data_IF_412766486324
#
_entry.id   IF_412766486324
#
_cell.length_a   1.000
_cell.length_b   1.000
_cell.length_c   1.000
_cell.angle_alpha   90.00
_cell.angle_beta   90.00
_cell.angle_gamma   90.00
#
_symmetry.space_group_name_H-M   'P 1'
#
loop_
_entity.id
_entity.type
_entity.pdbx_description
1 polymer ?
#
# COMPACT_ATOMS: atom_id res chain seq x y z
N UNK A 1 20.86 -49.19 -47.50
CA UNK A 1 20.49 -48.92 -46.12
C UNK A 1 21.35 -47.58 -45.78
N UNK A 2 19.96 -46.56 -45.45
CA UNK A 2 20.68 -45.43 -44.89
C UNK A 2 19.70 -44.19 -45.23
N UNK A 3 18.06 -44.54 -44.75
CA UNK A 3 17.34 -43.39 -44.69
C UNK A 3 16.63 -43.43 -43.23
N UNK A 4 17.16 -43.63 -42.05
CA UNK A 4 16.45 -42.88 -41.10
C UNK A 4 17.25 -42.15 -39.99
N UNK A 5 17.87 -41.08 -40.11
CA UNK A 5 17.93 -40.03 -38.90
C UNK A 5 17.62 -38.56 -39.22
N UNK A 6 16.29 -38.02 -39.63
CA UNK A 6 16.15 -36.25 -40.28
C UNK A 6 15.12 -36.36 -39.76
N UNK A 7 14.18 -37.06 -39.11
CA UNK A 7 13.11 -36.84 -38.22
C UNK A 7 13.14 -36.15 -36.93
N UNK A 8 13.89 -36.65 -36.10
CA UNK A 8 13.96 -36.51 -34.48
C UNK A 8 14.52 -35.57 -34.18
N UNK A 9 14.92 -34.76 -35.16
CA UNK A 9 15.67 -33.01 -35.19
C UNK A 9 14.40 -32.07 -34.90
N UNK A 10 13.79 -32.42 -35.50
CA UNK A 10 12.77 -31.32 -36.43
C UNK A 10 11.41 -31.04 -34.67
N UNK A 11 11.52 -31.95 -33.98
CA UNK A 11 10.37 -32.31 -33.16
C UNK A 11 11.06 -31.84 -31.91
N UNK A 12 11.95 -32.02 -31.62
CA UNK A 12 12.52 -31.18 -30.29
C UNK A 12 12.79 -29.63 -30.60
N UNK A 13 12.53 -28.93 -31.67
CA UNK A 13 12.98 -27.26 -31.72
C UNK A 13 11.59 -26.71 -31.68
N UNK A 14 10.37 -27.56 -32.46
CA UNK A 14 9.07 -27.02 -31.90
C UNK A 14 8.48 -26.52 -30.30
N UNK A 15 9.19 -27.97 -29.72
CA UNK A 15 8.63 -27.83 -28.33
C UNK A 15 9.15 -26.86 -27.89
N UNK A 16 10.54 -26.08 -27.72
CA UNK A 16 11.27 -25.03 -26.93
C UNK A 16 10.50 -23.86 -27.43
N UNK A 17 10.37 -23.23 -29.02
CA UNK A 17 9.58 -22.44 -29.34
C UNK A 17 8.23 -22.09 -28.83
N UNK A 18 7.41 -23.42 -28.46
CA UNK A 18 6.56 -22.95 -28.08
C UNK A 18 6.42 -22.54 -26.77
N UNK A 19 7.15 -23.49 -25.96
CA UNK A 19 7.22 -23.24 -24.49
C UNK A 19 7.71 -21.75 -24.34
N UNK A 20 9.39 -21.36 -24.78
CA UNK A 20 9.33 -19.91 -25.07
C UNK A 20 8.02 -18.72 -25.21
N UNK A 21 7.34 -19.08 -26.23
CA UNK A 21 6.09 -18.13 -26.81
C UNK A 21 5.53 -17.90 -25.14
N UNK A 22 4.58 -18.94 -24.93
CA UNK A 22 3.97 -18.93 -23.88
C UNK A 22 4.39 -18.60 -22.24
N UNK A 23 6.17 -18.87 -22.31
CA UNK A 23 6.36 -18.22 -20.93
C UNK A 23 6.82 -16.39 -21.42
N UNK A 24 7.07 -15.85 -22.68
CA UNK A 24 7.01 -14.84 -23.37
C UNK A 24 5.83 -13.95 -23.06
N UNK A 25 4.57 -15.03 -23.25
CA UNK A 25 3.23 -14.41 -23.29
C UNK A 25 2.31 -14.12 -21.81
N UNK A 26 3.05 -14.88 -20.35
CA UNK A 26 2.72 -14.67 -19.08
C UNK A 26 3.52 -13.89 -18.83
N UNK A 27 4.45 -13.33 -19.16
CA UNK A 27 5.48 -12.29 -18.80
C UNK A 27 4.77 -11.05 -19.42
N UNK A 28 4.20 -11.40 -20.59
CA UNK A 28 3.81 -9.98 -21.11
C UNK A 28 2.32 -9.56 -20.73
N UNK A 29 1.61 -10.58 -20.06
CA UNK A 29 -0.09 -10.18 -19.45
C UNK A 29 0.20 -9.59 -18.20
N UNK A 30 1.55 -9.79 -17.06
CA UNK A 30 1.80 -9.17 -16.12
C UNK A 30 1.89 -7.33 -16.14
N UNK A 31 2.02 -7.45 -17.46
CA UNK A 31 2.09 -5.62 -18.41
C UNK A 31 0.98 -5.04 -18.04
N UNK A 32 0.00 -5.76 -18.24
CA UNK A 32 -1.41 -5.04 -17.92
C UNK A 32 -2.15 -4.76 -16.78
N UNK A 33 -2.00 -3.70 -16.20
CA UNK A 33 -2.47 -3.23 -14.96
C UNK A 33 -3.30 -3.56 -14.30
N UNK A 34 -3.45 -5.30 -13.82
CA UNK A 34 -3.89 -6.00 -13.67
C UNK A 34 -3.48 -6.53 -11.90
N UNK A 35 -3.93 -6.03 -10.58
CA UNK A 35 -3.52 -6.25 -8.99
C UNK A 35 -3.77 -8.02 -9.05
N UNK A 36 -2.76 -8.30 -8.76
CA UNK A 36 -3.00 -10.09 -7.70
C UNK A 36 -3.80 -9.98 -7.01
N UNK A 37 -4.32 -11.18 -6.47
CA UNK A 37 -4.63 -11.06 -4.93
C UNK A 37 -3.53 -10.87 -3.62
N UNK A 38 -2.31 -10.97 -4.13
CA UNK A 38 -1.47 -10.60 -3.37
C UNK A 38 -0.92 -9.22 -3.29
N UNK A 39 -0.93 -8.71 -4.49
CA UNK A 39 -0.76 -7.45 -4.72
C UNK A 39 -1.73 -6.34 -3.82
N UNK A 40 -3.10 -7.25 -4.17
CA UNK A 40 -4.55 -6.42 -3.21
C UNK A 40 -4.06 -6.36 -1.24
N UNK A 41 -3.90 -7.67 -1.04
CA UNK A 41 -3.05 -8.29 0.64
C UNK A 41 -2.04 -7.91 1.16
N UNK A 42 -1.06 -7.33 0.36
CA UNK A 42 0.37 -6.42 0.57
C UNK A 42 -0.19 -4.74 0.93
N UNK A 43 -0.81 -4.35 -0.28
CA UNK A 43 -1.28 -3.25 -0.20
C UNK A 43 -2.34 -2.83 1.03
N UNK A 44 -3.61 -4.03 1.48
CA UNK A 44 -4.04 -3.65 2.89
C UNK A 44 -3.03 -3.97 4.12
N UNK A 45 -2.18 -4.96 4.28
CA UNK A 45 -1.36 -4.58 5.00
C UNK A 45 -0.35 -3.11 5.09
N UNK A 46 -0.52 -2.71 4.36
CA UNK A 46 0.08 -1.28 4.96
C UNK A 46 -1.01 -0.43 5.34
N UNK A 47 -2.44 -0.70 5.01
CA UNK A 47 -3.33 0.30 6.03
C UNK A 47 -3.32 -0.61 7.52
N UNK A 48 -3.00 -1.59 7.89
CA UNK A 48 -2.88 -1.81 8.96
C UNK A 48 -1.61 -1.47 9.87
N UNK A 49 -0.64 -1.47 8.98
CA UNK A 49 0.67 -0.85 9.39
C UNK A 49 0.70 0.73 10.07
N UNK A 50 -0.12 1.32 9.03
CA UNK A 50 -0.48 2.69 9.17
C UNK A 50 -1.33 2.73 10.51
N UNK A 51 -2.15 2.01 10.60
CA UNK A 51 -3.14 2.45 11.70
C UNK A 51 -2.39 2.08 13.24
N UNK A 52 -2.12 0.72 13.59
CA UNK A 52 -0.97 -0.09 14.21
C UNK A 52 0.33 1.39 14.57
N UNK A 53 0.70 1.47 13.20
CA UNK A 53 2.16 2.42 14.01
C UNK A 53 1.66 3.82 14.47
N UNK A 54 0.06 4.29 14.20
CA UNK A 54 -0.29 5.59 14.56
C UNK A 54 -0.93 5.10 16.04
N UNK A 55 -1.29 4.19 16.43
CA UNK A 55 -2.32 3.50 17.74
C UNK A 55 -1.64 3.55 18.85
N UNK A 56 -0.26 2.86 18.32
CA UNK A 56 0.53 2.16 19.34
C UNK A 56 2.20 3.04 19.35
N UNK A 57 1.99 4.35 18.68
CA UNK A 57 2.75 5.14 18.81
C UNK A 57 4.68 5.11 18.29
N UNK A 58 4.33 3.35 17.14
CA UNK A 58 5.36 3.23 16.82
C UNK A 58 5.94 3.60 15.32
N UNK A 59 6.62 4.46 15.47
CA UNK A 59 7.35 5.32 14.52
C UNK A 59 7.80 4.63 13.75
N UNK A 60 8.55 3.34 13.67
CA UNK A 60 9.40 2.33 12.66
C UNK A 60 8.50 1.62 12.00
N UNK A 61 7.41 1.04 12.41
CA UNK A 61 6.30 0.37 11.85
C UNK A 61 5.64 1.64 10.98
N UNK A 62 4.74 2.56 11.07
CA UNK A 62 4.26 3.62 10.49
C UNK A 62 5.41 4.24 9.56
N UNK A 63 6.99 4.44 9.70
CA UNK A 63 7.62 4.58 8.60
C UNK A 63 7.97 3.61 7.67
N UNK A 64 7.50 2.19 7.56
CA UNK A 64 8.01 1.13 7.19
C UNK A 64 6.97 1.28 5.51
N UNK A 65 6.37 1.64 5.97
CA UNK A 65 4.95 1.93 4.54
C UNK A 65 5.38 2.82 3.62
N UNK A 66 6.36 3.67 3.79
CA UNK A 66 5.71 4.92 2.88
C UNK A 66 7.73 4.59 2.04
N UNK A 67 7.56 5.23 0.84
CA UNK A 67 9.06 5.66 -0.27
C UNK A 67 9.53 6.14 0.52
N UNK A 68 10.70 6.68 -0.06
CA UNK A 68 11.49 7.73 0.76
C UNK A 68 10.96 8.76 0.12
N UNK A 69 10.24 9.54 -1.06
CA UNK A 69 10.01 10.26 -1.17
C UNK A 69 8.38 10.49 -1.29
N UNK A 70 7.77 9.83 -0.06
CA UNK A 70 6.45 9.89 -0.08
C UNK A 70 5.61 11.43 -0.09
N UNK A 71 5.20 11.56 -0.27
CA UNK A 71 4.02 12.84 0.11
C UNK A 71 2.74 12.49 1.09
N UNK A 72 2.59 13.44 2.09
CA UNK A 72 1.54 12.98 2.97
C UNK A 72 0.95 14.02 3.42
N UNK A 73 -0.41 14.86 3.46
CA UNK A 73 -1.13 15.42 3.24
C UNK A 73 -2.23 14.71 4.81
N UNK A 74 -2.20 15.18 6.21
CA UNK A 74 -2.70 14.61 6.77
C UNK A 74 -3.77 15.59 7.23
N UNK A 75 -3.73 16.81 6.51
CA UNK A 75 -4.83 17.88 6.28
C UNK A 75 -4.61 18.92 5.15
N UNK A 76 -5.64 19.47 4.81
CA UNK A 76 -5.55 20.45 3.68
C UNK A 76 -4.83 21.54 3.79
N UNK A 77 -4.36 22.10 4.71
CA UNK A 77 -3.28 23.02 5.67
C UNK A 77 -1.98 22.20 5.45
N UNK A 78 -1.52 21.11 5.09
CA UNK A 78 -0.03 20.35 5.57
C UNK A 78 0.22 19.37 4.59
N UNK A 79 1.21 19.53 4.11
CA UNK A 79 2.27 18.37 3.19
C UNK A 79 3.13 18.36 3.40
N UNK A 80 3.47 17.66 3.82
CA UNK A 80 5.04 16.69 4.56
C UNK A 80 5.72 15.46 3.32
N UNK A 81 6.81 16.02 2.62
CA UNK A 81 7.68 15.69 1.57
C UNK A 81 8.80 14.79 1.91
N UNK A 82 8.94 13.42 1.74
CA UNK A 82 9.91 13.07 2.22
C UNK A 82 9.99 12.06 3.36
N UNK A 83 10.79 11.42 3.31
CA UNK A 83 10.98 10.45 4.59
C UNK A 83 10.87 11.31 5.95
N UNK A 84 12.17 12.28 5.97
CA UNK A 84 12.42 12.92 6.95
C UNK A 84 11.50 13.80 7.73
N UNK A 85 10.95 14.46 6.68
CA UNK A 85 9.28 15.13 7.46
C UNK A 85 8.56 14.68 7.68
N UNK A 86 7.85 13.22 7.13
CA UNK A 86 7.04 12.19 7.29
C UNK A 86 7.50 11.56 9.16
N UNK A 87 8.62 11.68 9.27
CA UNK A 87 9.37 10.57 10.66
C UNK A 87 9.24 12.09 11.85
N UNK A 88 9.75 13.09 11.43
CA UNK A 88 9.52 14.13 12.31
C UNK A 88 8.73 14.76 12.45
N UNK A 89 7.75 14.81 11.60
CA UNK A 89 5.88 15.05 11.97
C UNK A 89 5.29 13.54 12.87
N UNK A 90 5.86 12.13 12.70
CA UNK A 90 5.17 11.28 13.56
C UNK A 90 5.73 11.62 14.89
N UNK A 91 6.68 11.42 14.95
CA UNK A 91 7.45 11.70 16.08
C UNK A 91 6.81 12.84 17.15
N UNK A 92 6.81 14.44 16.49
CA UNK A 92 6.42 15.47 16.88
C UNK A 92 4.66 15.36 17.83
N UNK A 93 4.03 14.53 16.72
CA UNK A 93 2.72 14.04 16.98
C UNK A 93 2.61 13.40 18.37
N UNK A 94 3.22 12.12 18.27
CA UNK A 94 3.49 11.31 19.63
C UNK A 94 4.08 11.52 20.73
N UNK A 95 4.57 12.31 20.69
CA UNK A 95 5.60 13.22 21.94
C UNK A 95 4.08 14.14 22.53
N UNK A 96 3.37 14.99 21.49
CA UNK A 96 2.42 15.79 22.05
C UNK A 96 1.45 14.87 22.36
N UNK A 97 1.03 13.80 22.12
CA UNK A 97 -0.31 13.02 22.33
C UNK A 97 0.30 12.65 24.01
N UNK A 98 1.64 12.74 24.33
CA UNK A 98 2.12 11.73 25.41
C UNK A 98 1.83 12.77 26.19
N UNK A 99 2.40 13.90 26.01
CA UNK A 99 2.58 15.15 26.83
C UNK A 99 1.19 16.16 27.31
N UNK A 100 0.11 15.46 25.84
CA UNK A 100 -1.58 15.95 26.74
C UNK A 100 -2.01 14.84 27.45
N UNK A 101 -1.43 13.78 27.52
CA UNK A 101 -2.36 12.37 28.30
C UNK A 101 -3.60 12.35 27.41
N UNK A 102 -3.20 12.30 25.84
CA UNK A 102 -3.96 12.14 24.82
C UNK A 102 -5.01 10.56 24.88
N UNK A 103 -6.08 10.25 25.30
CA UNK A 103 -6.67 8.75 25.07
C UNK A 103 -6.21 7.98 23.81
N UNK A 104 -5.77 6.53 24.64
CA UNK A 104 -5.89 5.38 23.44
C UNK A 104 -6.83 5.86 22.82
N UNK A 105 -6.12 5.50 21.35
CA UNK A 105 -7.38 5.48 20.26
C UNK A 105 -7.16 4.37 19.40
N UNK A 106 -8.30 4.32 18.38
CA UNK A 106 -7.93 3.05 17.38
C UNK A 106 -8.30 3.66 15.70
N UNK A 107 -7.52 3.77 14.79
CA UNK A 107 -7.89 3.83 13.33
C UNK A 107 -8.76 2.63 13.37
N UNK A 108 -9.62 2.90 12.57
CA UNK A 108 -10.88 1.45 11.83
C UNK A 108 -10.74 1.86 10.41
N UNK A 109 -10.05 1.10 9.25
CA UNK A 109 -10.06 1.20 7.67
C UNK A 109 -11.23 -0.01 7.38
N UNK A 110 -12.01 0.76 6.17
CA UNK A 110 -13.09 0.24 5.64
C UNK A 110 -13.52 0.18 4.26
N UNK A 111 -13.95 -0.42 3.04
CA UNK A 111 -14.68 -0.09 1.70
C UNK A 111 -13.38 0.05 0.83
N UNK A 112 -12.19 -0.58 0.94
CA UNK A 112 -11.18 -0.04 0.27
C UNK A 112 -10.91 -0.50 -1.44
N UNK A 113 -11.27 0.26 -2.29
CA UNK A 113 -11.37 -0.41 -3.31
C UNK A 113 -9.36 0.18 -4.26
N UNK A 114 -9.45 -0.51 -5.03
CA UNK A 114 -8.37 -0.22 -5.79
C UNK A 114 -7.95 -0.44 -7.22
N UNK A 115 -8.03 0.62 -7.58
CA UNK A 115 -7.22 0.80 -9.53
C UNK A 115 -6.29 1.31 -9.56
N UNK A 116 -6.08 -0.09 -10.51
CA UNK A 116 -4.15 -0.48 -11.12
C UNK A 116 -4.24 0.53 -11.73
N UNK A 117 -2.89 1.44 -12.23
CA UNK A 117 -2.18 2.19 -12.97
C UNK A 117 -0.69 1.71 -13.56
N UNK A 118 0.08 2.31 -14.62
CA UNK A 118 1.26 1.44 -15.16
C UNK A 118 2.08 1.94 -13.83
N UNK A 119 2.14 2.78 -13.04
CA UNK A 119 3.34 2.79 -12.28
C UNK A 119 2.84 2.01 -10.59
N UNK A 120 1.48 1.54 -10.87
CA UNK A 120 1.11 0.73 -9.15
C UNK A 120 0.10 0.67 -9.46
N UNK A 121 -0.67 1.65 -8.33
CA UNK A 121 -2.01 1.60 -8.15
C UNK A 121 -2.40 3.40 -7.30
N UNK A 122 -3.89 2.96 -7.34
CA UNK A 122 -4.38 4.28 -7.11
C UNK A 122 -5.83 3.63 -5.93
N UNK A 123 -5.49 4.52 -4.56
CA UNK A 123 -6.74 3.10 -3.53
C UNK A 123 -7.72 4.58 -2.96
N UNK A 124 -8.89 4.02 -2.39
CA UNK A 124 -9.80 5.05 -1.72
C UNK A 124 -10.21 4.05 -0.89
N UNK A 125 -10.09 4.47 0.70
CA UNK A 125 -10.48 3.80 1.95
C UNK A 125 -11.28 4.86 2.61
N UNK A 126 -12.32 4.37 3.27
CA UNK A 126 -12.90 5.04 4.61
C UNK A 126 -12.00 4.37 5.81
N UNK A 127 -12.02 5.29 6.56
CA UNK A 127 -11.34 5.33 8.26
C UNK A 127 -12.18 6.22 9.23
N UNK A 128 -12.32 5.53 10.17
CA UNK A 128 -13.10 5.88 11.96
C UNK A 128 -11.79 6.06 12.48
N UNK A 129 -11.90 7.72 13.32
CA UNK A 129 -11.01 7.54 14.43
C UNK A 129 -11.77 7.36 16.15
N UNK A 130 -11.22 6.46 16.36
CA UNK A 130 -11.81 6.21 17.62
C UNK A 130 -11.10 6.12 19.21
N UNK A 131 -11.86 7.32 20.19
CA UNK A 131 -11.42 7.10 21.61
C UNK A 131 -11.81 5.54 22.08
N UNK A 132 -11.14 4.76 22.92
CA UNK A 132 -11.28 3.60 23.37
C UNK A 132 -10.94 3.00 25.13
N UNK A 133 -10.50 4.74 25.19
CA UNK A 133 -10.03 4.86 27.09
C UNK A 133 -11.62 4.28 27.71
N UNK A 134 -12.59 4.49 27.70
CA UNK A 134 -13.93 4.06 27.96
C UNK A 134 -14.24 2.67 27.63
N UNK A 135 -15.84 2.32 28.49
CA UNK A 135 -16.18 1.01 28.06
C UNK A 135 -17.27 0.44 26.70
N UNK A 136 -17.25 2.16 26.13
CA UNK A 136 -17.55 2.46 24.79
C UNK A 136 -16.90 2.96 24.14
N UNK A 137 -16.63 2.49 22.95
CA UNK A 137 -15.70 3.31 21.89
C UNK A 137 -16.46 4.14 21.45
N UNK A 138 -15.92 5.58 21.54
CA UNK A 138 -16.15 6.76 20.50
C UNK A 138 -15.53 7.56 19.50
N UNK A 139 -16.33 7.46 18.83
CA UNK A 139 -15.72 7.91 17.85
C UNK A 139 -15.76 9.39 17.61
N UNK A 140 -14.36 9.91 17.06
CA UNK A 140 -14.07 11.65 17.30
C UNK A 140 -13.99 11.88 16.11
N UNK A 141 -13.59 11.34 15.02
CA UNK A 141 -12.92 11.49 13.19
C UNK A 141 -13.55 10.14 12.41
N UNK A 142 -13.51 10.95 11.44
CA UNK A 142 -13.74 9.83 10.41
C UNK A 142 -13.68 10.33 8.63
N UNK A 143 -13.69 9.78 7.54
CA UNK A 143 -13.45 10.30 6.78
C UNK A 143 -12.80 9.01 5.92
N UNK A 144 -12.15 9.52 4.38
CA UNK A 144 -11.30 8.72 3.69
C UNK A 144 -9.84 9.12 3.37
N UNK A 145 -9.25 8.10 2.92
CA UNK A 145 -7.96 8.26 2.03
C UNK A 145 -8.02 8.10 0.99
N UNK A 146 -7.14 9.16 -0.03
CA UNK A 146 -7.03 8.88 -1.30
C UNK A 146 -5.20 8.53 -1.23
N UNK A 147 -4.96 7.09 -2.03
CA UNK A 147 -3.67 6.71 -2.03
C UNK A 147 -3.00 6.37 -3.46
N UNK A 148 -1.51 6.43 -3.20
CA UNK A 148 -1.08 6.07 -4.83
C UNK A 148 0.07 5.29 -3.87
N UNK A 149 -0.10 4.08 -4.74
CA UNK A 149 0.95 2.90 -4.31
C UNK A 149 1.56 2.78 -5.52
N UNK A 150 3.34 2.06 -5.00
CA UNK A 150 4.20 1.63 -6.43
C UNK A 150 4.53 0.34 -5.42
N UNK A 151 4.76 -0.55 -5.87
CA UNK A 151 5.73 -1.89 -6.14
C UNK A 151 7.25 -1.41 -6.19
N UNK A 152 8.32 -1.08 -5.20
CA UNK A 152 9.42 -1.34 -4.73
C UNK A 152 9.65 -3.02 -5.28
N UNK A 153 11.33 -3.03 -5.02
CA UNK A 153 12.41 -4.09 -4.22
C UNK A 153 11.56 -4.92 -3.45
N UNK A 154 11.01 -4.19 -2.35
CA UNK A 154 10.92 -4.71 -1.11
C UNK A 154 9.31 -4.73 -0.44
N UNK A 155 8.26 -4.50 -1.71
CA UNK A 155 6.83 -5.43 -1.66
C UNK A 155 6.75 -3.43 -2.21
N UNK A 156 4.94 -3.32 -2.03
CA UNK A 156 3.92 -2.09 -1.91
C UNK A 156 4.33 -1.20 -0.60
N UNK A 157 4.55 0.03 -1.29
CA UNK A 157 4.42 1.20 -1.04
C UNK A 157 3.90 2.38 -0.45
N UNK A 158 3.37 3.07 0.35
CA UNK A 158 2.75 4.19 -0.27
C UNK A 158 3.46 5.38 -0.73
N UNK A 159 3.11 6.00 -1.92
CA UNK A 159 3.84 7.28 -2.78
C UNK A 159 3.20 8.55 -2.50
N UNK A 160 2.23 8.31 -2.07
CA UNK A 160 1.54 9.69 -1.65
C UNK A 160 -0.02 8.74 -1.28
N UNK A 161 -0.26 9.84 -0.32
CA UNK A 161 -1.66 10.00 0.79
C UNK A 161 -2.22 11.32 1.32
N UNK A 162 -3.60 11.15 0.81
CA UNK A 162 -4.09 12.68 1.29
C UNK A 162 -5.47 12.33 1.76
N UNK A 163 -5.17 12.68 3.42
CA UNK A 163 -6.58 12.14 3.99
C UNK A 163 -7.65 13.62 3.82
N UNK A 164 -8.52 13.25 3.58
CA UNK A 164 -10.25 13.75 3.66
C UNK A 164 -11.00 13.90 4.85
N UNK A 165 -10.90 14.52 5.24
CA UNK A 165 -12.10 14.71 6.83
C UNK A 165 -13.56 14.96 6.55
N UNK A 166 -14.23 14.40 7.15
CA UNK A 166 -15.65 14.45 7.03
C UNK A 166 -16.15 15.62 7.36
N UNK A 167 -17.48 16.61 6.81
CA UNK A 167 -17.97 17.89 7.85
C UNK A 167 -18.21 17.97 9.22
N UNK A 168 -18.03 18.56 9.99
CA UNK A 168 -18.25 18.23 11.52
C UNK A 168 -17.17 18.03 12.41
N UNK A 169 -15.77 18.50 12.34
CA UNK A 169 -14.42 17.68 13.05
C UNK A 169 -14.35 19.40 12.77
#
# INVERSE_FOLDING_TARGET
MRRASTLAVMTLIGSVAVAGWVYAQQRSSSRAGTLTAQDRDEIQELYARYNQGSDFDDVAMFMSIWTDDAVFKPSPKLELTGRKALEEWRTTANANRKKTNAPPRRHWNSSLILTPTPEGAKGRNYWLLMDVSGKEPRIYGSGYHDDTFVKTASGWRIKARMDHNDPGE
#
